data_IF_264243937332
#
_entry.id   IF_264243937332
#
_cell.length_a   1.000
_cell.length_b   1.000
_cell.length_c   1.000
_cell.angle_alpha   90.00
_cell.angle_beta   90.00
_cell.angle_gamma   90.00
#
_symmetry.space_group_name_H-M   'P 1'
#
loop_
_entity.id
_entity.type
_entity.pdbx_description
1 polymer ?
#
# COMPACT_ATOMS: atom_id res chain seq x y z
N UNK A 1 -2.38 -23.80 -13.29
CA UNK A 1 -0.72 -23.97 -12.40
C UNK A 1 -1.67 -23.38 -10.75
N UNK A 2 -1.07 -24.10 -9.42
CA UNK A 2 -1.91 -23.47 -8.75
C UNK A 2 -1.45 -22.45 -8.03
N UNK A 3 -2.32 -22.26 -7.10
CA UNK A 3 -1.66 -20.69 -6.59
C UNK A 3 -0.81 -21.28 -5.34
N UNK A 4 0.69 -20.94 -5.77
CA UNK A 4 1.51 -20.84 -5.19
C UNK A 4 2.10 -19.80 -4.10
N UNK A 5 2.65 -20.21 -2.83
CA UNK A 5 3.37 -19.36 -1.78
C UNK A 5 3.87 -17.71 -1.69
N UNK A 6 3.79 -17.73 -3.22
CA UNK A 6 4.09 -16.13 -3.91
C UNK A 6 3.31 -15.07 -4.74
N UNK A 7 1.88 -15.77 -4.65
CA UNK A 7 0.92 -15.30 -5.33
C UNK A 7 0.58 -13.98 -4.22
N UNK A 8 -0.13 -12.99 -5.18
CA UNK A 8 -0.58 -11.93 -3.87
C UNK A 8 -1.81 -12.69 -3.18
N UNK A 9 -2.60 -11.58 -1.96
CA UNK A 9 -3.20 -12.08 -0.92
C UNK A 9 -4.68 -12.25 -1.90
N UNK A 10 -4.68 -11.15 -3.03
CA UNK A 10 -6.42 -11.33 -3.48
C UNK A 10 -6.38 -12.41 -4.50
N UNK A 11 -5.59 -13.00 -5.11
CA UNK A 11 -5.29 -13.71 -5.49
C UNK A 11 -5.35 -15.13 -5.11
N UNK A 12 -4.47 -15.55 -3.52
CA UNK A 12 -4.59 -16.42 -2.70
C UNK A 12 -6.42 -16.52 -3.03
N UNK A 13 -6.95 -15.14 -1.77
CA UNK A 13 -8.44 -15.54 -1.37
C UNK A 13 -9.37 -15.69 -2.94
N UNK A 14 -9.28 -15.70 -3.84
CA UNK A 14 -9.86 -16.09 -4.88
C UNK A 14 -9.58 -18.24 -5.02
N UNK A 15 -8.51 -18.28 -5.12
CA UNK A 15 -7.93 -19.75 -5.27
C UNK A 15 -8.60 -20.77 -4.30
N UNK A 16 -8.62 -19.92 -2.81
CA UNK A 16 -9.23 -21.11 -1.34
C UNK A 16 -10.85 -21.15 -2.22
N UNK A 17 -10.91 -19.54 -2.38
CA UNK A 17 -12.78 -19.51 -2.60
C UNK A 17 -13.37 -20.40 -3.83
N UNK A 18 -12.29 -20.32 -4.84
CA UNK A 18 -12.51 -21.00 -5.93
C UNK A 18 -12.62 -22.94 -5.44
N UNK A 19 -11.69 -23.19 -4.80
CA UNK A 19 -11.49 -24.53 -4.31
C UNK A 19 -12.68 -25.11 -3.28
N UNK A 20 -13.10 -24.15 -2.52
CA UNK A 20 -13.82 -24.38 -1.44
C UNK A 20 -15.43 -24.70 -2.20
N UNK A 21 -15.86 -23.72 -2.93
CA UNK A 21 -16.83 -23.21 -3.35
C UNK A 21 -17.19 -24.47 -4.22
N UNK A 22 -16.36 -24.86 -4.96
CA UNK A 22 -16.17 -26.26 -6.39
C UNK A 22 -16.14 -27.79 -5.00
N UNK A 23 -15.22 -28.09 -4.09
CA UNK A 23 -15.85 -28.95 -3.58
C UNK A 23 -17.32 -28.73 -2.82
N UNK A 24 -17.95 -27.90 -2.21
CA UNK A 24 -19.22 -27.69 -1.82
C UNK A 24 -20.40 -27.90 -2.57
N UNK A 25 -19.86 -27.26 -4.06
CA UNK A 25 -20.71 -27.78 -4.88
C UNK A 25 -20.93 -29.19 -5.30
N UNK A 26 -19.48 -29.85 -5.76
CA UNK A 26 -19.71 -31.32 -5.60
C UNK A 26 -20.20 -32.23 -5.52
N UNK A 27 -20.01 -31.64 -3.80
CA UNK A 27 -20.84 -33.04 -3.05
C UNK A 27 -22.14 -32.58 -2.76
N UNK A 28 -22.94 -31.67 -3.82
CA UNK A 28 -23.88 -31.60 -3.88
C UNK A 28 -24.93 -32.05 -5.37
N UNK A 29 -23.96 -31.73 -6.40
CA UNK A 29 -24.31 -31.64 -7.56
C UNK A 29 -23.74 -33.16 -8.12
N UNK A 30 -22.73 -33.33 -8.03
CA UNK A 30 -22.04 -34.54 -9.09
C UNK A 30 -22.92 -35.78 -8.23
N UNK A 31 -24.12 -36.20 -9.14
CA UNK A 31 -25.12 -37.50 -8.67
C UNK A 31 -24.22 -38.76 -9.44
N UNK A 32 -23.62 -38.46 -10.12
CA UNK A 32 -22.68 -39.18 -10.27
C UNK A 32 -21.38 -40.48 -9.59
N UNK A 33 -21.50 -39.76 -8.63
CA UNK A 33 -20.64 -39.82 -7.49
C UNK A 33 -21.80 -40.76 -6.22
N UNK A 34 -20.43 -41.41 -5.89
CA UNK A 34 -20.94 -42.26 -4.48
C UNK A 34 -20.89 -41.06 -3.23
N UNK A 35 -22.20 -41.68 -2.47
CA UNK A 35 -22.33 -40.76 -1.38
C UNK A 35 -21.11 -40.59 -0.41
N UNK A 36 -19.88 -41.44 -0.15
CA UNK A 36 -18.27 -41.06 0.07
C UNK A 36 -17.86 -40.30 -0.45
N UNK A 37 -18.04 -40.11 -2.31
CA UNK A 37 -17.19 -39.63 -2.65
C UNK A 37 -17.83 -37.99 -2.20
N UNK A 38 -19.25 -37.47 -2.30
CA UNK A 38 -19.59 -36.19 -1.88
C UNK A 38 -19.51 -36.26 -0.31
N UNK A 39 -19.26 -36.87 0.74
CA UNK A 39 -19.02 -36.67 1.60
C UNK A 39 -17.91 -35.82 1.95
N UNK A 40 -16.86 -37.13 1.36
CA UNK A 40 -15.38 -36.67 1.17
C UNK A 40 -14.72 -35.15 0.54
N UNK A 41 -15.45 -34.61 -0.34
CA UNK A 41 -15.65 -33.22 -1.27
C UNK A 41 -16.72 -32.31 0.39
N UNK A 42 -17.31 -32.66 1.04
CA UNK A 42 -17.85 -31.95 1.96
C UNK A 42 -16.39 -31.79 3.17
N UNK A 43 -16.16 -32.80 3.21
CA UNK A 43 -14.83 -32.71 4.29
C UNK A 43 -13.33 -32.01 4.25
N UNK A 44 -13.29 -32.01 2.73
CA UNK A 44 -11.73 -31.49 2.32
C UNK A 44 -12.23 -29.76 2.28
N UNK A 45 -13.59 -29.74 1.26
CA UNK A 45 -14.47 -27.99 1.96
C UNK A 45 -14.32 -27.65 3.26
N UNK A 46 -14.52 -28.26 4.32
CA UNK A 46 -14.46 -28.09 5.75
C UNK A 46 -13.13 -27.52 6.11
N UNK A 47 -12.05 -28.40 5.44
CA UNK A 47 -10.56 -28.25 6.07
C UNK A 47 -9.92 -26.67 5.42
N UNK A 48 -10.35 -25.90 4.17
CA UNK A 48 -10.59 -24.94 3.60
C UNK A 48 -11.25 -23.73 4.09
N UNK A 49 -12.30 -23.90 4.78
CA UNK A 49 -13.15 -22.51 4.99
C UNK A 49 -12.36 -21.67 6.18
N UNK A 50 -12.36 -22.03 7.16
CA UNK A 50 -11.45 -21.34 8.02
C UNK A 50 -10.27 -20.44 7.58
N UNK A 51 -9.69 -21.18 6.42
CA UNK A 51 -8.23 -20.13 5.95
C UNK A 51 -8.97 -19.25 4.98
N UNK A 52 -10.01 -19.34 4.02
CA UNK A 52 -10.87 -18.48 3.16
C UNK A 52 -11.29 -17.11 4.21
N UNK A 53 -12.03 -17.50 5.66
CA UNK A 53 -12.42 -16.80 5.96
C UNK A 53 -11.52 -15.60 6.67
N UNK A 54 -10.25 -16.16 6.87
CA UNK A 54 -8.97 -15.67 8.15
C UNK A 54 -8.41 -14.92 6.61
N UNK A 55 -7.89 -15.49 5.24
CA UNK A 55 -8.09 -14.60 4.31
C UNK A 55 -8.53 -12.88 4.25
N UNK A 56 -9.59 -13.44 3.63
CA UNK A 56 -10.62 -12.44 3.22
C UNK A 56 -11.03 -11.54 4.59
N UNK A 57 -11.21 -11.72 5.89
CA UNK A 57 -11.21 -10.51 7.08
C UNK A 57 -9.54 -9.77 6.59
N UNK A 58 -8.37 -10.77 6.56
CA UNK A 58 -6.67 -10.04 6.72
C UNK A 58 -6.93 -8.80 5.27
N UNK A 59 -7.50 -9.26 4.28
CA UNK A 59 -7.09 -8.30 3.14
C UNK A 59 -8.24 -7.50 3.43
N UNK A 60 -9.49 -7.40 3.82
CA UNK A 60 -10.10 -6.31 4.32
C UNK A 60 -9.28 -5.38 5.40
N UNK A 61 -9.11 -6.16 6.42
CA UNK A 61 -8.26 -5.22 7.77
C UNK A 61 -7.12 -4.77 6.73
N UNK A 62 -6.70 -4.97 5.79
CA UNK A 62 -5.65 -3.96 5.34
C UNK A 62 -6.47 -2.66 4.52
N UNK A 63 -7.01 -3.29 3.80
CA UNK A 63 -8.15 -2.09 2.91
C UNK A 63 -8.26 -1.05 3.90
N UNK A 64 -8.89 -1.63 4.99
CA UNK A 64 -9.45 -0.55 5.73
C UNK A 64 -8.01 0.45 6.37
N UNK A 65 -7.16 -0.49 6.72
CA UNK A 65 -5.83 0.81 7.10
C UNK A 65 -5.37 1.70 6.25
N UNK A 66 -5.00 1.01 5.02
CA UNK A 66 -4.80 2.04 3.33
C UNK A 66 -5.68 3.18 3.52
N UNK A 67 -7.11 2.96 3.48
CA UNK A 67 -8.34 4.09 3.22
C UNK A 67 -8.71 4.63 4.50
N UNK A 68 -8.34 4.31 5.72
CA UNK A 68 -8.36 4.88 7.12
C UNK A 68 -7.23 5.59 7.93
N UNK A 69 -6.26 4.69 8.65
CA UNK A 69 -5.74 5.40 9.48
C UNK A 69 -4.48 5.62 8.52
N UNK A 70 -3.95 4.91 7.60
CA UNK A 70 -2.88 5.18 6.44
C UNK A 70 -3.20 6.37 5.85
N UNK A 71 -4.05 6.85 5.03
CA UNK A 71 -4.39 7.80 4.18
C UNK A 71 -4.42 9.45 5.24
N UNK A 72 -4.80 9.07 6.23
CA UNK A 72 -5.31 10.31 6.96
C UNK A 72 -3.92 10.68 7.58
N UNK A 73 -2.80 9.65 8.14
CA UNK A 73 -1.97 9.96 8.53
C UNK A 73 -0.54 10.25 7.50
N UNK A 74 -1.02 10.11 6.34
CA UNK A 74 -0.50 10.71 4.81
C UNK A 74 -1.09 12.08 4.74
N UNK A 75 -2.17 12.80 4.65
CA UNK A 75 -2.66 13.74 4.44
C UNK A 75 -2.50 14.83 5.55
N UNK A 76 -2.65 14.06 6.74
CA UNK A 76 -1.85 14.88 7.86
C UNK A 76 -0.31 15.37 7.71
N UNK A 77 0.56 15.34 7.29
CA UNK A 77 1.89 15.18 7.00
C UNK A 77 1.74 16.54 6.32
N UNK A 78 1.02 16.02 5.02
CA UNK A 78 1.37 16.81 3.40
C UNK A 78 0.23 18.28 4.31
N UNK A 79 -0.87 17.96 5.01
CA UNK A 79 -1.18 20.01 6.02
C UNK A 79 -0.50 20.08 6.49
N UNK A 80 0.37 19.33 7.46
CA UNK A 80 1.40 19.90 8.41
C UNK A 80 2.60 20.54 7.83
N UNK A 81 2.63 20.30 6.57
CA UNK A 81 3.82 20.53 5.94
C UNK A 81 3.61 22.13 5.40
N UNK A 82 2.21 22.06 4.79
CA UNK A 82 2.22 23.38 3.80
C UNK A 82 1.87 24.41 5.70
N UNK A 83 1.60 23.60 6.37
CA UNK A 83 0.99 24.66 8.00
C UNK A 83 2.63 25.18 8.46
N UNK A 84 3.74 24.19 8.57
CA UNK A 84 4.75 24.61 8.35
C UNK A 84 5.67 25.30 7.65
N UNK A 85 5.11 25.58 6.24
CA UNK A 85 5.38 26.43 5.16
C UNK A 85 5.08 27.88 5.54
N UNK A 86 3.84 27.81 5.52
CA UNK A 86 2.89 28.82 6.01
C UNK A 86 4.11 30.11 7.16
N UNK A 87 4.01 29.16 8.41
CA UNK A 87 4.70 29.96 9.33
C UNK A 87 5.88 30.22 8.96
N UNK A 88 6.75 29.16 8.13
CA UNK A 88 8.37 29.91 7.95
C UNK A 88 8.28 31.06 6.85
N UNK A 89 7.16 31.19 5.77
CA UNK A 89 7.15 32.21 5.09
C UNK A 89 6.57 33.68 5.67
N UNK A 90 5.97 33.40 6.64
CA UNK A 90 5.16 34.94 7.65
C UNK A 90 6.74 34.75 8.85
N UNK A 91 7.14 34.09 8.94
CA UNK A 91 8.01 34.16 9.88
C UNK A 91 9.07 35.23 9.25
N UNK A 92 9.95 35.29 8.37
CA UNK A 92 10.71 35.35 7.54
C UNK A 92 9.79 36.78 7.02
N UNK A 93 8.76 36.91 7.02
CA UNK A 93 8.38 38.18 6.73
C UNK A 93 8.26 39.20 7.95
N UNK A 94 8.02 39.28 9.17
CA UNK A 94 7.62 39.34 10.56
C UNK A 94 9.50 39.91 10.87
N UNK A 95 10.12 38.76 10.54
CA UNK A 95 11.67 39.46 10.45
C UNK A 95 11.76 40.66 9.94
N UNK A 96 11.74 40.26 8.85
CA UNK A 96 12.26 41.60 7.69
C UNK A 96 11.53 43.07 7.82
N UNK A 97 10.48 42.83 8.86
CA UNK A 97 9.57 43.78 9.57
C UNK A 97 10.08 44.79 10.44
N UNK A 98 10.64 43.52 11.11
CA UNK A 98 11.13 44.29 12.55
C UNK A 98 12.47 44.35 12.35
N UNK A 99 13.07 44.03 11.68
CA UNK A 99 14.56 44.56 11.49
C UNK A 99 14.39 45.45 11.08
N UNK A 100 13.99 45.80 10.25
CA UNK A 100 13.71 47.61 9.38
C UNK A 100 14.50 48.54 10.22
N UNK A 101 15.44 49.41 9.60
CA UNK A 101 16.01 49.90 10.12
C UNK A 101 16.85 50.00 11.33
N UNK A 102 16.91 48.34 11.97
CA UNK A 102 18.34 48.01 12.51
C UNK A 102 19.12 47.43 11.95
N UNK A 103 20.46 47.74 12.54
CA UNK A 103 21.91 47.76 12.06
C UNK A 103 22.16 46.00 12.82
N UNK A 104 22.97 45.79 11.78
CA UNK A 104 23.26 43.91 12.38
C UNK A 104 22.73 42.74 11.26
N UNK A 105 22.75 41.98 11.94
CA UNK A 105 22.05 40.43 11.14
C UNK A 105 20.86 40.93 10.32
N UNK A 106 20.27 40.63 8.84
CA UNK A 106 19.29 40.52 8.58
C UNK A 106 18.37 39.16 8.47
N UNK A 107 17.17 39.11 8.27
CA UNK A 107 16.15 37.90 8.20
C UNK A 107 17.12 37.04 7.55
N UNK A 108 17.71 37.27 6.22
CA UNK A 108 18.48 36.35 4.98
C UNK A 108 19.76 35.55 5.83
N UNK A 109 19.93 35.67 7.31
CA UNK A 109 21.24 35.01 7.92
C UNK A 109 19.93 33.73 8.76
N UNK A 110 19.00 33.78 9.01
CA UNK A 110 18.14 33.12 9.21
C UNK A 110 17.58 32.11 8.64
N UNK A 111 16.16 32.82 7.67
CA UNK A 111 15.62 32.33 7.10
C UNK A 111 16.68 31.81 5.05
N UNK A 112 17.65 32.26 5.18
CA UNK A 112 18.63 32.29 3.63
C UNK A 112 18.43 33.20 2.76
N UNK A 113 18.74 33.00 1.65
CA UNK A 113 18.91 34.06 0.74
C UNK A 113 17.19 33.84 0.27
N UNK A 114 17.00 32.47 -0.32
CA UNK A 114 15.28 31.98 -0.53
C UNK A 114 14.90 31.34 0.47
N UNK A 115 13.66 31.63 0.60
CA UNK A 115 12.71 30.72 1.83
C UNK A 115 12.68 29.13 1.75
N UNK A 116 12.77 29.17 0.08
CA UNK A 116 12.34 28.16 -0.76
C UNK A 116 13.44 26.45 -0.22
N UNK A 117 14.36 27.63 -0.01
CA UNK A 117 15.30 26.28 0.04
C UNK A 117 14.95 25.46 1.48
N UNK A 118 14.36 26.26 2.39
CA UNK A 118 13.92 25.79 3.29
C UNK A 118 12.27 24.62 3.46
N UNK A 119 11.16 26.10 2.70
CA UNK A 119 9.80 24.97 2.49
C UNK A 119 9.98 23.98 1.60
N UNK A 120 10.94 24.01 0.54
CA UNK A 120 10.51 23.18 -0.93
C UNK A 120 11.52 21.84 -0.66
N UNK A 121 12.05 21.94 1.23
CA UNK A 121 12.83 20.90 1.57
C UNK A 121 12.26 19.45 1.56
N UNK A 122 12.80 18.10 1.57
CA UNK A 122 12.27 16.56 1.94
C UNK A 122 10.94 16.76 3.34
N UNK A 123 10.03 16.34 3.26
CA UNK A 123 9.06 16.43 4.32
C UNK A 123 10.19 16.10 5.75
N UNK A 124 10.88 14.96 5.44
CA UNK A 124 11.39 14.55 6.73
C UNK A 124 12.70 15.30 7.25
N UNK A 125 13.25 16.46 6.60
CA UNK A 125 14.24 16.73 6.68
C UNK A 125 13.64 18.36 6.87
N UNK A 126 12.67 19.07 6.53
CA UNK A 126 11.98 20.42 6.76
C UNK A 126 12.46 20.55 8.28
N UNK A 127 11.75 19.82 8.74
CA UNK A 127 11.54 20.61 10.68
C UNK A 127 12.89 20.79 10.97
N UNK A 128 14.03 19.48 10.53
CA UNK A 128 15.50 20.19 11.28
C UNK A 128 15.79 21.53 10.91
N UNK A 129 15.70 21.60 9.40
CA UNK A 129 16.49 23.14 8.78
C UNK A 129 15.46 24.30 9.41
N UNK A 130 14.36 24.12 9.61
CA UNK A 130 13.46 25.19 10.21
C UNK A 130 14.02 25.51 12.07
N UNK A 131 13.90 24.56 12.69
CA UNK A 131 15.49 24.67 13.84
C UNK A 131 16.19 25.00 13.59
N UNK A 132 16.86 24.91 12.94
CA UNK A 132 18.64 25.68 12.55
C UNK A 132 17.96 27.01 12.25
N UNK A 133 17.12 27.71 11.67
CA UNK A 133 16.21 28.77 11.36
C UNK A 133 15.91 29.67 12.82
N UNK A 134 15.57 28.59 13.51
CA UNK A 134 15.23 29.28 14.86
C UNK A 134 16.18 29.15 15.32
N UNK A 135 17.39 28.54 15.88
CA UNK A 135 18.61 29.22 16.41
C UNK A 135 19.15 30.46 15.91
N UNK A 136 18.99 30.22 14.78
CA UNK A 136 19.85 31.78 13.95
C UNK A 136 19.07 32.91 13.97
N UNK A 137 17.86 32.54 13.75
CA UNK A 137 16.74 34.36 15.01
C UNK A 137 17.31 34.24 16.31
N UNK A 138 18.04 33.05 16.87
CA UNK A 138 18.68 34.03 18.13
C UNK A 138 19.80 35.11 18.07
N UNK A 139 20.32 34.60 16.80
CA UNK A 139 21.57 36.40 16.55
C UNK A 139 21.34 37.19 15.86
N UNK A 140 19.75 37.39 15.74
CA UNK A 140 19.55 38.73 15.18
C UNK A 140 19.00 39.57 16.29
N UNK A 141 19.70 40.98 15.75
CA UNK A 141 19.15 42.06 16.51
C UNK A 141 17.74 41.90 17.25
N UNK A 142 17.50 42.25 18.12
CA UNK A 142 16.20 42.46 19.22
C UNK A 142 15.13 43.26 18.27
N UNK A 143 13.55 42.42 18.29
CA UNK A 143 12.13 43.03 17.86
C UNK A 143 11.08 42.45 18.68
N UNK A 144 10.35 43.78 18.39
CA UNK A 144 9.18 43.00 19.42
C UNK A 144 8.73 41.34 19.02
N UNK A 145 8.66 41.17 17.95
CA UNK A 145 7.83 40.00 17.53
C UNK A 145 8.66 38.73 17.63
N UNK A 146 10.30 38.66 18.02
CA UNK A 146 11.30 38.17 17.93
C UNK A 146 10.79 36.59 18.66
N UNK A 147 10.65 36.97 19.60
CA UNK A 147 10.32 35.40 20.40
C UNK A 147 8.98 34.87 20.04
N UNK A 148 8.10 35.75 19.19
CA UNK A 148 6.95 34.84 19.30
C UNK A 148 7.06 34.31 17.56
N UNK A 149 7.75 34.69 16.88
CA UNK A 149 8.12 33.96 15.23
C UNK A 149 8.85 32.89 15.92
N UNK A 150 9.83 32.47 17.05
CA UNK A 150 10.31 31.48 17.56
C UNK A 150 9.51 30.35 18.07
N UNK A 151 8.59 30.84 18.73
CA UNK A 151 7.64 30.30 19.57
C UNK A 151 6.42 29.53 18.59
N UNK A 152 6.27 30.24 17.63
CA UNK A 152 5.02 29.89 16.09
C UNK A 152 5.93 28.40 15.31
N UNK A 153 7.27 29.46 14.79
CA UNK A 153 8.06 28.23 14.09
C UNK A 153 8.25 26.86 14.78
N UNK A 154 8.89 27.33 16.48
CA UNK A 154 8.82 25.47 16.94
C UNK A 154 7.58 24.69 17.11
N UNK A 155 6.40 25.56 17.32
CA UNK A 155 5.46 24.40 17.87
C UNK A 155 4.74 24.03 16.55
N UNK A 156 5.03 24.72 15.36
CA UNK A 156 4.44 24.46 13.65
C UNK A 156 5.87 22.96 13.49
N UNK A 157 7.03 23.29 14.32
CA UNK A 157 8.15 22.14 13.80
C UNK A 157 7.60 20.77 14.91
N UNK A 158 7.05 20.75 16.14
CA UNK A 158 6.65 20.07 17.06
C UNK A 158 5.76 19.49 16.52
N UNK A 159 4.76 20.10 15.92
CA UNK A 159 3.65 19.22 15.43
C UNK A 159 3.86 18.64 13.85
N UNK A 160 5.08 18.84 12.90
CA UNK A 160 5.08 18.21 12.43
C UNK A 160 5.88 16.70 12.18
N UNK A 161 7.08 17.22 13.07
CA UNK A 161 7.36 15.51 13.53
C UNK A 161 6.72 14.97 14.32
N UNK A 162 5.77 15.63 14.97
CA UNK A 162 5.02 14.14 15.43
C UNK A 162 3.71 13.68 14.49
N UNK A 163 3.04 14.60 13.41
CA UNK A 163 2.69 13.90 12.33
C UNK A 163 3.52 13.02 11.49
N UNK A 164 4.46 13.12 11.30
CA UNK A 164 5.63 12.16 11.01
C UNK A 164 6.06 10.65 11.54
N UNK A 165 5.97 11.00 12.87
CA UNK A 165 6.29 9.89 13.47
C UNK A 165 4.92 9.14 14.01
N UNK A 166 3.79 10.01 14.04
CA UNK A 166 2.38 8.88 13.39
C UNK A 166 2.04 8.13 12.50
N UNK A 167 2.72 8.98 10.74
CA UNK A 167 2.81 8.08 9.78
C UNK A 167 4.10 6.89 9.65
N UNK A 168 4.85 6.89 10.38
CA UNK A 168 6.03 6.19 10.78
C UNK A 168 5.36 4.79 10.92
N UNK A 169 4.83 5.28 12.66
CA UNK A 169 4.07 3.99 13.46
C UNK A 169 2.54 3.56 12.41
N UNK A 170 1.99 4.12 11.44
CA UNK A 170 1.34 3.29 10.85
C UNK A 170 1.48 2.92 9.62
N UNK A 171 2.74 3.16 9.23
CA UNK A 171 3.61 2.04 8.17
C UNK A 171 4.35 0.90 8.88
N UNK A 172 4.87 0.98 9.98
CA UNK A 172 4.79 -0.22 10.69
C UNK A 172 3.81 -1.39 10.72
N UNK A 173 2.37 -0.11 11.52
CA UNK A 173 1.16 -1.51 11.63
C UNK A 173 0.93 -1.92 10.22
N UNK A 174 0.79 -1.48 8.92
CA UNK A 174 0.36 -2.27 7.62
C UNK A 174 1.18 -2.98 7.22
N UNK A 175 3.15 -3.17 7.87
CA UNK A 175 3.79 -3.80 7.43
C UNK A 175 3.37 -5.28 8.04
N UNK A 176 3.23 -4.98 9.31
CA UNK A 176 3.21 -6.12 10.29
C UNK A 176 1.55 -6.89 9.66
N UNK A 177 0.68 -6.09 9.15
CA UNK A 177 -0.71 -6.75 8.99
C UNK A 177 -0.67 -7.54 7.59
N UNK A 178 0.48 -6.95 6.66
CA UNK A 178 1.16 -7.51 5.70
C UNK A 178 1.91 -8.64 5.79
N UNK A 179 2.57 -8.72 6.70
CA UNK A 179 3.73 -10.16 7.01
C UNK A 179 2.57 -11.16 8.01
N UNK A 180 1.52 -10.69 8.62
CA UNK A 180 0.90 -11.90 8.73
C UNK A 180 0.01 -12.28 7.86
N UNK A 181 -0.17 -11.38 6.56
CA UNK A 181 -1.40 -12.24 5.46
C UNK A 181 -0.06 -13.17 4.56
N UNK A 182 1.21 -12.67 4.52
CA UNK A 182 1.90 -13.46 4.35
C UNK A 182 2.05 -14.75 4.54
N UNK A 183 1.43 -14.96 5.99
CA UNK A 183 2.07 -16.33 6.35
C UNK A 183 0.72 -16.75 6.20
N UNK A 184 -0.75 -16.44 5.98
CA UNK A 184 -1.53 -16.96 5.85
C UNK A 184 -1.27 -17.46 4.56
N UNK A 185 -1.19 -16.44 3.33
CA UNK A 185 -0.78 -16.92 2.10
C UNK A 185 -0.42 -18.48 1.79
N UNK A 186 0.91 -18.66 2.86
CA UNK A 186 1.73 -19.53 2.41
C UNK A 186 1.23 -20.98 3.26
N UNK A 187 0.61 -20.66 4.31
CA UNK A 187 -0.80 -21.94 4.63
C UNK A 187 -1.58 -22.12 4.08
N UNK A 188 -2.17 -21.19 2.91
CA UNK A 188 -3.08 -22.00 2.22
C UNK A 188 -2.76 -22.30 1.20
N UNK A 189 -1.26 -22.40 0.63
CA UNK A 189 -1.06 -22.37 -0.64
C UNK A 189 -0.85 -23.90 -0.08
N UNK A 190 -0.34 -24.40 0.61
CA UNK A 190 0.03 -25.61 1.50
C UNK A 190 -1.12 -26.51 1.87
N UNK A 191 -1.91 -25.92 1.99
CA UNK A 191 -3.30 -26.43 2.52
C UNK A 191 -4.31 -26.91 0.62
N UNK A 192 -4.08 -25.75 -0.40
CA UNK A 192 -4.22 -26.35 -1.63
C UNK A 192 -3.66 -27.34 -2.16
N UNK A 193 -1.95 -27.85 -1.94
CA UNK A 193 -1.88 -28.65 -2.54
C UNK A 193 -2.17 -30.17 -1.71
N UNK A 194 -2.07 -29.64 -0.16
CA UNK A 194 -2.74 -31.34 -0.15
C UNK A 194 -4.28 -31.31 0.19
N UNK A 195 -4.99 -30.20 -0.42
CA UNK A 195 -6.75 -30.98 -0.78
C UNK A 195 -6.14 -31.38 -2.63
N UNK A 196 -5.32 -30.75 -3.24
CA UNK A 196 -5.02 -31.28 -4.89
C UNK A 196 -4.64 -33.07 -4.16
N UNK A 197 -3.34 -33.25 -3.67
CA UNK A 197 -2.99 -34.43 -3.25
C UNK A 197 -4.06 -35.50 -2.76
N UNK A 198 -5.14 -34.93 -2.00
CA UNK A 198 -5.72 -35.89 -1.51
C UNK A 198 -6.95 -36.21 -2.85
N UNK A 199 -7.32 -35.00 -3.64
CA UNK A 199 -8.28 -35.10 -4.89
C UNK A 199 -7.91 -36.31 -5.86
N UNK A 200 -6.35 -36.06 -5.95
CA UNK A 200 -5.62 -36.82 -7.01
C UNK A 200 -5.57 -38.73 -6.47
N UNK A 201 -5.07 -38.51 -5.31
CA UNK A 201 -5.37 -39.98 -4.80
C UNK A 201 -6.64 -40.75 -4.46
N UNK A 202 -7.81 -40.06 -4.44
CA UNK A 202 -9.41 -40.66 -4.77
C UNK A 202 -9.94 -40.67 -6.30
N UNK A 203 -8.91 -39.66 -6.86
CA UNK A 203 -9.33 -39.87 -8.55
C UNK A 203 -8.19 -39.48 -9.27
N UNK A 204 -7.25 -40.86 -9.04
CA UNK A 204 -6.07 -40.77 -9.75
C UNK A 204 -5.89 -40.72 -11.63
N UNK A 205 -7.20 -41.40 -12.12
CA UNK A 205 -7.27 -40.78 -13.62
C UNK A 205 -8.04 -40.08 -14.31
N UNK A 206 -8.33 -38.95 -13.08
CA UNK A 206 -9.25 -38.35 -13.87
C UNK A 206 -9.02 -36.64 -13.72
N UNK A 207 -7.92 -36.67 -13.96
CA UNK A 207 -6.90 -35.44 -14.10
C UNK A 207 -7.63 -34.09 -13.89
N UNK A 208 -8.08 -34.19 -15.24
CA UNK A 208 -8.86 -33.00 -16.05
C UNK A 208 -10.10 -32.25 -14.94
N UNK A 209 -10.66 -33.66 -14.22
CA UNK A 209 -11.92 -33.34 -13.47
C UNK A 209 -11.28 -32.43 -12.25
N UNK A 210 -10.15 -32.95 -11.67
CA UNK A 210 -9.53 -32.65 -10.31
C UNK A 210 -9.08 -31.58 -10.82
N UNK A 211 -8.79 -31.18 -11.74
CA UNK A 211 -8.00 -29.19 -12.10
C UNK A 211 -8.96 -28.85 -11.88
N UNK A 212 -10.28 -29.05 -12.60
CA UNK A 212 -11.30 -28.16 -11.96
C UNK A 212 -11.80 -27.80 -10.73
N UNK A 213 -11.25 -28.01 -9.92
CA UNK A 213 -11.74 -27.33 -8.39
C UNK A 213 -10.59 -26.40 -7.73
N UNK A 214 -9.68 -26.49 -8.51
CA UNK A 214 -8.44 -24.85 -8.61
C UNK A 214 -8.51 -24.38 -9.35
N UNK A 215 -8.07 -23.22 -9.18
CA UNK A 215 -7.69 -21.84 -9.85
C UNK A 215 -7.06 -21.97 -11.06
N UNK A 216 -7.03 -22.01 -12.32
CA UNK A 216 -5.55 -21.75 -13.31
C UNK A 216 -4.78 -20.05 -12.54
N UNK A 217 -4.25 -20.30 -11.64
CA UNK A 217 -3.23 -18.78 -11.63
C UNK A 217 -2.40 -18.50 -12.97
N UNK A 218 -2.02 -19.40 -13.71
CA UNK A 218 -1.06 -19.13 -15.13
C UNK A 218 -1.47 -17.79 -15.72
N UNK A 219 -0.92 -17.01 -15.94
CA UNK A 219 -1.03 -15.69 -16.84
C UNK A 219 -1.17 -15.94 -18.12
N UNK A 220 -2.24 -16.41 -18.31
CA UNK A 220 -3.40 -16.79 -19.96
C UNK A 220 -2.37 -15.86 -20.34
N UNK A 221 -1.10 -15.74 -21.16
CA UNK A 221 -0.90 -14.75 -22.19
C UNK A 221 -1.82 -15.04 -23.29
N UNK A 222 -2.79 -13.60 -23.49
CA UNK A 222 -3.38 -13.24 -24.64
C UNK A 222 -2.72 -13.77 -25.32
N UNK A 223 -3.60 -14.49 -26.11
CA UNK A 223 -3.06 -15.61 -27.84
C UNK A 223 -3.66 -13.88 -28.61
N UNK A 224 -2.94 -13.53 -28.97
CA UNK A 224 -3.32 -12.48 -30.14
C UNK A 224 -3.47 -13.45 -31.35
N UNK A 225 -4.66 -14.35 -31.53
CA UNK A 225 -4.73 -15.11 -33.08
C UNK A 225 -6.40 -14.02 -33.38
N UNK A 226 -5.81 -13.24 -33.85
CA UNK A 226 -7.98 -12.55 -34.94
C UNK A 226 -6.48 -11.27 -35.21
N UNK A 227 -6.12 -11.30 -36.41
CA UNK A 227 -5.63 -9.92 -36.79
C UNK A 227 -4.27 -10.98 -38.00
N UNK A 228 -4.95 -11.83 -39.07
CA UNK A 228 -4.37 -12.35 -40.43
C UNK A 228 -5.21 -11.43 -41.33
N UNK A 229 -5.68 -10.23 -41.28
CA UNK A 229 -6.18 -9.20 -42.27
C UNK A 229 -4.88 -8.39 -42.66
N UNK A 230 -3.75 -8.57 -43.66
CA UNK A 230 -2.76 -8.05 -43.63
C UNK A 230 -2.01 -8.35 -44.95
N UNK A 231 -2.53 -8.46 -46.14
CA UNK A 231 -1.84 -8.62 -47.52
C UNK A 231 -2.19 -7.07 -47.64
N UNK A 232 -1.50 -6.49 -47.46
CA UNK A 232 -0.79 -5.14 -47.97
C UNK A 232 0.08 -5.21 -49.25
N UNK A 233 0.08 -4.24 -49.61
CA UNK A 233 1.10 -4.09 -51.28
C UNK A 233 0.98 -4.86 -52.36
N UNK A 234 0.89 -4.02 -53.44
CA UNK A 234 1.02 -2.56 -54.10
C UNK A 234 1.63 -2.81 -54.99
N UNK A 235 1.36 -0.83 -56.24
CA UNK A 235 2.58 -0.85 -57.22
C UNK A 235 1.62 -1.17 -58.61
N UNK A 236 1.71 0.58 -59.15
CA UNK A 236 1.25 0.35 -60.51
C UNK A 236 2.39 0.01 -61.67
N UNK A 237 2.26 0.38 -62.96
CA UNK A 237 2.85 0.74 -64.12
C UNK A 237 2.20 -0.81 -64.80
N UNK A 238 1.38 -0.47 -66.06
CA UNK A 238 2.13 0.38 -67.29
C UNK A 238 0.99 0.34 -68.52
N UNK A 239 0.77 1.27 -69.64
CA UNK A 239 -0.02 0.56 -70.76
C UNK A 239 -0.88 2.00 -71.04
#
# INVERSE_FOLDING_TARGET
>A
MLAGPTVPLPVMCRAVARTCNTLTVASIVDIDRSAEDREFFAAEAAKLLPLRHALLAKLREIEDHELGPGDQNQSAVVLGDQVLDRGVRAGNTRTKLGLKGKSGLGAEHAFGNRVDDLTDAPHRNEPALVREAITKIGDLPDYDDKAKVQNDLLARVELQEGLLKARDQGDAALSKLESEAVKLVVEAADKLVQAKAALDGRFPRQRGYVASFFLDVSRKRRSRRDDDDGEGSGGGSEG
#
